data_IF_805071317817
#
_entry.id   IF_805071317817
#
_cell.length_a   1.000
_cell.length_b   1.000
_cell.length_c   1.000
_cell.angle_alpha   90.00
_cell.angle_beta   90.00
_cell.angle_gamma   90.00
#
_symmetry.space_group_name_H-M   'P 1'
#
loop_
_entity.id
_entity.type
_entity.pdbx_description
1 polymer ?
#
# COMPACT_ATOMS: atom_id res chain seq x y z
N UNK A 1 -18.40 -38.20 -18.17
CA UNK A 1 -19.38 -38.26 -19.25
C UNK A 1 -19.18 -37.79 -20.73
N UNK A 2 -19.53 -38.38 -21.81
CA UNK A 2 -18.93 -37.68 -23.21
C UNK A 2 -20.50 -37.62 -23.56
N UNK A 3 -20.61 -36.44 -23.88
CA UNK A 3 -21.72 -35.80 -24.05
C UNK A 3 -21.59 -35.38 -25.59
N UNK A 4 -22.49 -35.86 -26.40
CA UNK A 4 -22.51 -35.22 -28.01
C UNK A 4 -22.88 -34.34 -28.57
N UNK A 5 -24.20 -33.44 -27.83
CA UNK A 5 -23.99 -32.23 -28.17
C UNK A 5 -24.11 -31.04 -27.24
N UNK A 6 -24.11 -29.49 -27.85
CA UNK A 6 -23.90 -28.69 -27.18
C UNK A 6 -24.63 -28.57 -25.49
N UNK A 7 -26.20 -28.77 -26.14
CA UNK A 7 -27.50 -28.54 -25.31
C UNK A 7 -27.29 -29.73 -24.06
N UNK A 8 -26.58 -30.90 -24.14
CA UNK A 8 -26.28 -32.18 -23.38
C UNK A 8 -25.05 -31.72 -22.25
N UNK A 9 -24.38 -31.43 -22.83
CA UNK A 9 -22.85 -30.67 -22.19
C UNK A 9 -23.04 -29.55 -20.96
N UNK A 10 -24.18 -28.34 -21.51
CA UNK A 10 -24.79 -27.38 -20.72
C UNK A 10 -25.46 -28.14 -19.85
N UNK A 11 -26.15 -29.18 -20.38
CA UNK A 11 -26.79 -29.89 -18.92
C UNK A 11 -25.90 -30.45 -18.17
N UNK A 12 -25.24 -31.19 -18.21
CA UNK A 12 -24.29 -31.79 -17.82
C UNK A 12 -23.04 -30.97 -16.91
N UNK A 13 -23.23 -29.81 -17.23
CA UNK A 13 -22.63 -28.60 -16.39
C UNK A 13 -23.21 -27.98 -15.17
N UNK A 14 -24.26 -27.86 -15.99
CA UNK A 14 -25.58 -27.38 -14.91
C UNK A 14 -25.94 -28.56 -13.72
N UNK A 15 -25.70 -29.81 -13.91
CA UNK A 15 -26.01 -30.43 -13.00
C UNK A 15 -24.97 -30.85 -11.96
N UNK A 16 -23.85 -30.98 -12.55
CA UNK A 16 -23.08 -31.44 -11.68
C UNK A 16 -21.98 -29.71 -11.39
N UNK A 17 -22.06 -28.70 -12.10
CA UNK A 17 -21.15 -27.66 -11.78
C UNK A 17 -19.80 -28.06 -12.18
N UNK A 18 -19.61 -28.56 -12.93
CA UNK A 18 -18.19 -29.11 -13.74
C UNK A 18 -18.15 -29.13 -14.97
N UNK A 19 -17.30 -28.32 -15.63
CA UNK A 19 -17.06 -28.34 -17.12
C UNK A 19 -15.67 -29.54 -17.70
N UNK A 20 -15.82 -30.20 -18.50
CA UNK A 20 -14.65 -31.15 -19.10
C UNK A 20 -13.85 -30.08 -19.52
N UNK A 21 -12.53 -30.09 -19.13
CA UNK A 21 -11.25 -29.33 -19.57
C UNK A 21 -10.60 -30.52 -19.99
N UNK A 22 -9.59 -30.65 -20.85
CA UNK A 22 -8.44 -31.27 -21.47
C UNK A 22 -6.88 -31.22 -20.74
N UNK A 23 -7.45 -30.02 -19.74
CA UNK A 23 -6.32 -30.00 -18.33
C UNK A 23 -6.53 -31.27 -17.25
N UNK A 24 -7.95 -31.70 -17.21
CA UNK A 24 -8.36 -32.75 -16.75
C UNK A 24 -7.71 -34.04 -16.94
N UNK A 25 -7.37 -34.44 -18.01
CA UNK A 25 -6.92 -35.34 -18.77
C UNK A 25 -5.31 -35.58 -18.45
N UNK A 26 -4.88 -34.39 -17.59
CA UNK A 26 -3.36 -34.29 -16.95
C UNK A 26 -3.37 -34.62 -15.99
N UNK A 27 -2.31 -36.00 -16.08
CA UNK A 27 -1.85 -36.64 -14.46
C UNK A 27 -1.79 -35.95 -13.06
N UNK A 28 -0.83 -35.16 -13.45
CA UNK A 28 -0.53 -34.01 -12.33
C UNK A 28 -1.67 -32.57 -11.71
N UNK A 29 -3.11 -32.52 -12.75
CA UNK A 29 -3.06 -31.18 -12.69
C UNK A 29 -4.32 -31.66 -11.85
N UNK A 30 -4.33 -31.03 -10.58
CA UNK A 30 -5.38 -31.09 -9.46
C UNK A 30 -6.53 -29.81 -9.72
N UNK A 31 -7.25 -29.66 -10.84
CA UNK A 31 -8.35 -28.74 -10.59
C UNK A 31 -8.57 -27.98 -9.10
N UNK A 32 -8.52 -28.54 -8.33
CA UNK A 32 -9.01 -27.48 -6.80
C UNK A 32 -7.70 -27.66 -6.28
N UNK A 33 -6.75 -27.32 -6.43
CA UNK A 33 -5.38 -27.31 -5.84
C UNK A 33 -4.44 -25.84 -6.58
N UNK A 34 -5.08 -26.12 -8.11
CA UNK A 34 -4.50 -25.96 -9.38
C UNK A 34 -5.17 -24.96 -9.70
N UNK A 35 -6.16 -24.29 -9.55
CA UNK A 35 -7.40 -23.17 -9.60
C UNK A 35 -6.98 -21.70 -8.41
N UNK A 36 -6.58 -21.14 -8.86
CA UNK A 36 -6.03 -20.49 -7.80
C UNK A 36 -7.67 -19.45 -8.04
N UNK A 37 -7.75 -18.91 -6.40
CA UNK A 37 -8.32 -18.04 -6.04
C UNK A 37 -8.31 -16.84 -6.19
N UNK A 38 -8.47 -15.88 -7.05
CA UNK A 38 -7.62 -14.92 -6.90
C UNK A 38 -8.63 -13.68 -6.46
N UNK A 39 -7.94 -13.15 -5.49
CA UNK A 39 -7.91 -12.24 -4.27
C UNK A 39 -9.22 -10.84 -4.84
N UNK A 40 -8.77 -10.25 -6.00
CA UNK A 40 -9.39 -9.07 -6.79
C UNK A 40 -10.56 -9.72 -7.21
N UNK A 41 -11.06 -10.86 -7.47
CA UNK A 41 -12.67 -11.05 -7.94
C UNK A 41 -12.98 -11.40 -6.83
N UNK A 42 -12.07 -11.94 -6.04
CA UNK A 42 -13.14 -12.66 -4.61
C UNK A 42 -13.54 -11.98 -3.46
N UNK A 43 -11.78 -10.93 -2.94
CA UNK A 43 -12.45 -10.42 -1.81
C UNK A 43 -13.05 -8.78 -2.10
N UNK A 44 -12.39 -7.74 -3.47
CA UNK A 44 -12.47 -7.20 -3.76
C UNK A 44 -13.99 -6.67 -4.84
N UNK A 45 -14.19 -7.48 -5.71
CA UNK A 45 -15.19 -7.36 -6.81
C UNK A 45 -16.25 -7.92 -6.35
N UNK A 46 -16.23 -9.31 -5.30
CA UNK A 46 -17.05 -10.16 -5.00
C UNK A 46 -17.59 -9.68 -3.93
N UNK A 47 -16.95 -10.19 -2.44
CA UNK A 47 -17.64 -10.25 -1.43
C UNK A 47 -17.65 -8.13 -1.17
N UNK A 48 -16.59 -7.32 -1.14
CA UNK A 48 -17.29 -5.66 -0.89
C UNK A 48 -17.95 -5.33 -1.61
N UNK A 49 -18.40 -5.23 -3.10
CA UNK A 49 -19.27 -5.55 -4.01
C UNK A 49 -20.93 -6.15 -3.50
N UNK A 50 -20.90 -7.17 -2.81
CA UNK A 50 -21.91 -7.89 -2.28
C UNK A 50 -22.42 -7.37 -1.08
N UNK A 51 -21.39 -6.43 -0.09
CA UNK A 51 -21.83 -5.73 0.87
C UNK A 51 -22.19 -4.63 0.69
N UNK A 52 -21.84 -3.30 -0.12
CA UNK A 52 -22.96 -2.85 -0.69
C UNK A 52 -24.17 -2.81 -1.28
N UNK A 53 -24.36 -3.58 -2.13
CA UNK A 53 -25.39 -4.65 -2.83
C UNK A 53 -26.63 -4.72 -1.59
N UNK A 54 -26.06 -5.74 -0.42
CA UNK A 54 -26.89 -6.01 0.56
C UNK A 54 -27.86 -4.21 1.38
N UNK A 55 -26.59 -3.48 1.92
CA UNK A 55 -26.92 -2.62 2.12
C UNK A 55 -27.76 -1.61 2.13
N UNK A 56 -28.01 -1.57 0.43
CA UNK A 56 -29.02 -0.53 -0.32
C UNK A 56 -30.05 -1.52 -0.15
N UNK A 57 -29.91 -3.07 -1.13
CA UNK A 57 -31.45 -3.54 -0.97
C UNK A 57 -32.94 -3.86 0.56
N UNK A 58 -31.67 -4.14 1.75
CA UNK A 58 -32.32 -3.84 2.77
C UNK A 58 -32.44 -2.72 3.69
N UNK A 59 -32.00 -1.41 2.82
CA UNK A 59 -32.67 0.18 3.22
C UNK A 59 -31.46 -0.08 4.69
N UNK A 60 -30.50 -0.21 4.59
CA UNK A 60 -29.61 -0.09 5.97
C UNK A 60 -28.60 1.18 5.47
N UNK A 61 -28.49 0.87 3.97
CA UNK A 61 -28.11 2.54 3.64
C UNK A 61 -29.09 3.11 2.75
N UNK A 62 -29.49 4.48 2.78
CA UNK A 62 -30.33 5.42 2.12
C UNK A 62 -29.65 6.29 1.44
N UNK A 63 -30.26 7.24 0.14
CA UNK A 63 -29.73 8.16 -0.09
C UNK A 63 -29.11 9.41 0.91
N UNK A 64 -29.74 9.98 2.06
CA UNK A 64 -29.14 10.48 3.31
C UNK A 64 -27.82 10.10 4.00
N UNK A 65 -27.63 8.61 3.86
CA UNK A 65 -26.67 7.21 3.93
C UNK A 65 -24.94 7.88 3.21
N UNK A 66 -25.68 8.01 1.68
CA UNK A 66 -24.89 8.32 1.01
C UNK A 66 -24.40 9.80 0.51
N UNK A 67 -25.13 10.44 1.03
CA UNK A 67 -24.50 11.98 1.27
C UNK A 67 -23.75 12.27 2.52
N UNK A 68 -23.66 11.53 3.76
CA UNK A 68 -23.03 11.53 4.57
C UNK A 68 -21.85 10.67 4.36
N UNK A 69 -21.52 9.47 3.49
CA UNK A 69 -20.49 8.87 3.29
C UNK A 69 -19.34 9.72 2.49
N UNK A 70 -20.38 10.81 1.38
CA UNK A 70 -19.26 11.34 0.31
C UNK A 70 -19.25 12.47 1.29
N UNK A 71 -19.52 13.14 2.05
CA UNK A 71 -18.86 14.14 2.55
C UNK A 71 -17.50 13.78 3.51
N UNK A 72 -17.89 12.29 4.15
CA UNK A 72 -16.41 11.91 4.58
C UNK A 72 -15.63 11.41 3.74
N UNK A 73 -15.73 11.11 2.62
CA UNK A 73 -14.94 10.73 1.83
C UNK A 73 -13.92 12.15 1.22
N UNK A 74 -15.03 12.86 0.81
CA UNK A 74 -13.87 14.43 0.84
C UNK A 74 -13.56 15.13 1.34
N UNK A 75 -13.56 14.65 2.59
CA UNK A 75 -12.19 15.31 3.75
C UNK A 75 -10.98 14.37 3.86
N UNK A 76 -10.87 13.61 2.68
CA UNK A 76 -9.99 12.31 2.69
C UNK A 76 -9.07 12.81 2.25
N UNK A 77 -7.35 13.34 2.49
CA UNK A 77 -6.12 13.32 1.93
C UNK A 77 -5.66 12.02 1.81
N UNK A 78 -5.19 12.28 0.21
CA UNK A 78 -4.14 11.13 0.25
C UNK A 78 -3.01 10.97 -0.28
N UNK A 79 -2.14 10.22 0.34
CA UNK A 79 -0.62 10.30 -0.82
C UNK A 79 -0.87 9.95 -2.34
N UNK A 80 -0.28 10.77 -3.25
CA UNK A 80 0.05 10.51 -4.57
C UNK A 80 0.00 9.06 -5.20
N UNK A 81 -0.24 8.06 -4.55
CA UNK A 81 0.43 6.49 -4.54
C UNK A 81 -0.75 5.96 -4.42
N UNK A 82 -1.91 6.52 -3.81
CA UNK A 82 -2.87 5.38 -3.18
C UNK A 82 -4.20 5.50 -4.40
N UNK A 83 -3.86 6.61 -5.29
CA UNK A 83 -5.22 6.88 -6.34
C UNK A 83 -6.30 7.34 -5.53
N UNK A 84 -7.38 8.41 -5.90
CA UNK A 84 -8.43 9.03 -5.34
C UNK A 84 -9.35 8.05 -5.52
N UNK A 85 -10.21 7.93 -4.86
CA UNK A 85 -11.55 7.50 -4.93
C UNK A 85 -12.11 8.33 -5.87
N UNK A 86 -13.31 7.78 -6.71
CA UNK A 86 -13.96 8.25 -7.32
C UNK A 86 -15.01 9.52 -6.71
N UNK A 87 -15.33 10.72 -7.04
CA UNK A 87 -15.42 11.91 -6.42
C UNK A 87 -17.25 12.24 -6.00
N UNK A 88 -17.81 10.66 -7.12
CA UNK A 88 -19.54 10.69 -6.96
C UNK A 88 -19.67 9.49 -6.71
N UNK A 89 -19.71 9.27 -5.25
CA UNK A 89 -20.14 8.23 -4.47
C UNK A 89 -21.69 7.81 -4.49
N UNK A 90 -22.63 9.10 -4.69
CA UNK A 90 -23.44 9.15 -4.50
C UNK A 90 -24.97 8.77 -5.42
N UNK A 91 -23.90 9.62 -6.65
CA UNK A 91 -24.38 9.06 -8.21
C UNK A 91 -23.99 8.00 -8.75
N UNK A 92 -22.81 7.08 -8.65
CA UNK A 92 -22.02 6.62 -9.29
C UNK A 92 -21.96 5.35 -7.88
N UNK A 93 -22.80 5.17 -7.24
CA UNK A 93 -22.62 3.84 -6.35
C UNK A 93 -22.55 2.82 -6.56
N UNK A 94 -21.15 2.00 -6.40
CA UNK A 94 -21.11 0.78 -6.50
C UNK A 94 -20.37 0.24 -8.01
N UNK A 95 -20.18 1.35 -8.54
CA UNK A 95 -19.45 1.32 -10.41
C UNK A 95 -17.98 1.57 -10.04
N UNK A 96 -17.46 1.83 -9.20
CA UNK A 96 -15.73 1.35 -8.65
C UNK A 96 -14.99 0.48 -9.43
N UNK A 97 -13.86 0.78 -10.55
CA UNK A 97 -12.73 -0.07 -10.67
C UNK A 97 -12.39 -0.72 -9.63
N UNK A 98 -11.82 -1.94 -10.09
CA UNK A 98 -10.85 -3.45 -9.11
C UNK A 98 -10.17 -2.30 -8.18
N UNK A 99 -9.00 -1.71 -8.31
CA UNK A 99 -8.39 -1.21 -7.60
C UNK A 99 -8.88 0.40 -6.82
N UNK A 100 -10.08 0.68 -6.92
CA UNK A 100 -10.96 1.71 -5.98
C UNK A 100 -11.72 0.74 -4.90
N UNK A 101 -12.17 -0.10 -5.64
CA UNK A 101 -12.72 -1.51 -4.53
C UNK A 101 -11.92 -1.88 -3.36
N UNK A 102 -10.66 -2.37 -3.78
CA UNK A 102 -9.39 -2.36 -3.18
C UNK A 102 -9.32 -1.60 -1.94
N UNK A 103 -9.03 0.04 -2.70
CA UNK A 103 -8.69 1.24 -1.69
C UNK A 103 -9.55 1.61 -0.88
N UNK A 104 -11.10 1.39 -1.31
CA UNK A 104 -12.41 1.37 -0.47
C UNK A 104 -12.37 0.22 1.02
N UNK A 105 -12.12 -0.59 0.39
CA UNK A 105 -12.27 -1.83 1.04
C UNK A 105 -11.10 -1.70 2.36
N UNK A 106 -9.72 -2.02 1.86
CA UNK A 106 -8.87 -1.32 2.81
C UNK A 106 -8.65 0.36 3.44
N UNK A 107 -8.78 0.70 3.22
CA UNK A 107 -8.44 2.60 3.39
C UNK A 107 -9.68 3.04 3.94
N UNK A 108 -11.04 3.67 3.33
CA UNK A 108 -11.74 4.40 3.61
C UNK A 108 -13.03 3.43 4.38
N UNK A 109 -13.25 2.72 4.06
CA UNK A 109 -14.61 2.38 4.48
C UNK A 109 -14.87 2.03 5.72
N UNK A 110 -14.05 1.84 6.88
CA UNK A 110 -14.49 1.85 8.06
C UNK A 110 -14.49 3.33 8.91
N UNK A 111 -13.57 4.17 8.07
CA UNK A 111 -13.82 5.77 8.40
C UNK A 111 -14.81 6.53 7.65
N UNK A 112 -15.45 5.76 6.99
CA UNK A 112 -16.81 6.61 6.03
C UNK A 112 -17.99 5.84 6.49
N UNK A 113 -17.87 4.64 6.98
CA UNK A 113 -19.26 3.91 7.71
C UNK A 113 -19.42 3.86 8.89
N UNK A 114 -18.37 4.71 9.32
CA UNK A 114 -18.64 4.72 11.37
C UNK A 114 -19.78 5.88 11.19
N UNK A 115 -20.82 5.99 12.62
CA UNK A 115 -21.77 6.19 12.51
C UNK A 115 -23.13 6.13 10.89
N UNK A 116 -22.77 5.49 10.32
CA UNK A 116 -23.98 5.60 9.40
C UNK A 116 -24.44 4.21 9.48
N UNK A 117 -23.47 2.89 9.63
CA UNK A 117 -23.93 1.58 9.83
C UNK A 117 -24.38 1.12 11.46
N UNK A 118 -24.94 0.59 11.61
CA UNK A 118 -25.34 0.45 13.20
C UNK A 118 -24.01 -0.56 13.24
N UNK A 119 -23.51 -0.56 14.72
CA UNK A 119 -22.90 -1.17 15.31
C UNK A 119 -22.37 -2.60 14.87
N UNK A 120 -23.13 -3.28 15.03
CA UNK A 120 -23.00 -5.04 14.64
C UNK A 120 -22.47 -5.10 12.96
N UNK A 121 -23.27 -4.17 12.35
CA UNK A 121 -23.26 -3.82 10.83
C UNK A 121 -21.66 -3.78 10.56
N UNK A 122 -21.46 -2.94 11.52
CA UNK A 122 -19.91 -1.84 11.12
C UNK A 122 -18.84 -3.19 11.87
N UNK A 123 -18.92 -3.50 12.81
CA UNK A 123 -18.23 -4.60 13.29
C UNK A 123 -18.15 -6.21 12.07
N UNK A 124 -19.48 -6.48 11.70
CA UNK A 124 -19.05 -7.12 10.76
C UNK A 124 -18.23 -7.09 9.31
N UNK A 125 -18.37 -5.68 8.91
CA UNK A 125 -17.80 -5.33 7.92
C UNK A 125 -16.12 -5.45 8.53
N UNK A 126 -16.32 -4.51 9.45
CA UNK A 126 -14.18 -4.64 10.00
C UNK A 126 -13.36 -5.46 9.92
N UNK A 127 -14.39 -7.10 10.68
CA UNK A 127 -13.58 -8.20 10.77
C UNK A 127 -13.37 -8.43 9.24
N UNK A 128 -13.98 -8.15 8.02
CA UNK A 128 -13.41 -8.00 6.55
C UNK A 128 -12.37 -7.41 5.92
N UNK A 129 -12.36 -6.42 6.71
CA UNK A 129 -11.52 -5.28 6.11
C UNK A 129 -10.16 -5.41 7.11
N UNK A 130 -10.01 -6.21 8.25
CA UNK A 130 -8.76 -6.42 8.84
C UNK A 130 -8.50 -7.50 8.27
N UNK A 131 -9.18 -8.53 8.12
CA UNK A 131 -8.29 -9.47 7.16
C UNK A 131 -8.06 -9.43 5.67
N UNK A 132 -8.70 -8.55 4.83
CA UNK A 132 -8.17 -7.95 3.52
C UNK A 132 -6.82 -7.35 3.93
N UNK A 133 -6.68 -6.38 4.72
CA UNK A 133 -5.35 -5.74 5.12
C UNK A 133 -4.38 -6.76 5.67
N UNK A 134 -4.81 -7.57 6.32
CA UNK A 134 -3.40 -8.58 6.78
C UNK A 134 -2.87 -9.98 5.80
N UNK A 135 -3.85 -9.65 4.69
CA UNK A 135 -3.63 -10.64 3.13
C UNK A 135 -2.81 -9.62 2.13
N UNK A 136 -3.22 -8.19 2.17
CA UNK A 136 -2.72 -7.31 1.23
C UNK A 136 -1.47 -6.63 1.88
N UNK A 137 -0.51 -7.58 2.29
CA UNK A 137 1.03 -7.00 2.50
C UNK A 137 1.89 -7.45 1.78
N UNK A 138 2.63 -6.74 1.38
CA UNK A 138 4.12 -7.32 0.23
C UNK A 138 4.98 -8.57 1.02
N UNK A 139 4.91 -8.51 2.56
CA UNK A 139 5.55 -9.52 3.24
C UNK A 139 4.60 -10.00 4.28
N UNK A 140 4.35 -11.48 4.08
CA UNK A 140 3.35 -11.97 4.74
C UNK A 140 4.35 -13.34 5.65
N UNK A 141 4.10 -13.44 7.18
CA UNK A 141 4.02 -13.71 8.10
C UNK A 141 3.34 -15.03 8.36
N UNK A 142 3.69 -15.95 8.47
CA UNK A 142 2.50 -17.29 8.52
C UNK A 142 1.39 -16.94 10.03
N UNK A 143 1.34 -16.22 11.02
CA UNK A 143 0.63 -15.85 11.78
C UNK A 143 -0.19 -14.88 11.58
N UNK A 144 -0.15 -13.89 10.46
CA UNK A 144 -0.84 -12.95 9.76
C UNK A 144 -1.56 -13.55 8.98
N UNK A 145 -1.76 -14.60 7.91
CA UNK A 145 -2.38 -15.53 7.12
C UNK A 145 -3.15 -16.55 8.15
N UNK A 146 -2.90 -16.95 9.01
CA UNK A 146 -3.75 -17.79 10.24
C UNK A 146 -5.01 -16.55 10.56
N UNK A 147 -4.38 -15.14 11.01
CA UNK A 147 -5.34 -13.99 11.27
C UNK A 147 -6.12 -13.81 10.55
N UNK A 148 -5.80 -13.65 9.61
CA UNK A 148 -6.88 -13.04 8.81
C UNK A 148 -7.85 -14.05 8.15
N UNK A 149 -7.28 -15.57 8.32
CA UNK A 149 -8.58 -17.14 7.80
C UNK A 149 -9.64 -16.65 8.58
N UNK A 150 -8.91 -16.27 10.32
CA UNK A 150 -9.81 -16.45 11.21
C UNK A 150 -11.29 -14.83 11.30
N UNK A 151 -10.23 -14.03 11.14
CA UNK A 151 -10.87 -12.42 10.81
C UNK A 151 -12.30 -13.22 9.50
N UNK A 152 -11.84 -13.84 8.31
CA UNK A 152 -12.36 -14.09 7.41
C UNK A 152 -13.99 -15.09 7.58
N UNK A 153 -13.36 -16.09 8.36
CA UNK A 153 -14.39 -16.98 9.21
C UNK A 153 -15.23 -16.09 9.97
N UNK A 154 -15.07 -15.68 11.01
CA UNK A 154 -15.97 -14.52 11.72
C UNK A 154 -16.49 -13.56 10.93
N UNK A 155 -16.02 -13.37 9.74
CA UNK A 155 -16.84 -12.07 9.10
C UNK A 155 -18.09 -13.12 8.61
N UNK A 156 -18.18 -14.33 7.79
CA UNK A 156 -18.63 -15.04 7.31
C UNK A 156 -20.12 -15.28 8.11
N UNK A 157 -19.41 -15.85 9.32
CA UNK A 157 -20.72 -16.15 10.53
C UNK A 157 -21.40 -15.09 10.94
N UNK A 158 -20.76 -13.51 11.29
CA UNK A 158 -21.78 -12.64 11.51
C UNK A 158 -22.41 -12.02 10.20
N UNK A 159 -22.25 -11.96 9.35
CA UNK A 159 -22.50 -11.88 8.05
C UNK A 159 -23.91 -12.86 7.75
N UNK A 160 -23.48 -13.84 7.58
CA UNK A 160 -25.07 -15.49 7.85
C UNK A 160 -26.01 -14.84 8.82
N UNK A 161 -25.64 -14.03 10.18
CA UNK A 161 -26.75 -14.26 11.04
C UNK A 161 -26.95 -13.38 11.01
N UNK A 162 -26.42 -11.69 10.41
CA UNK A 162 -26.90 -10.65 10.30
C UNK A 162 -28.04 -10.34 8.87
N UNK A 163 -27.88 -10.88 8.10
CA UNK A 163 -28.66 -11.19 6.63
C UNK A 163 -28.87 -12.39 6.31
N UNK A 164 -28.81 -13.08 6.72
CA UNK A 164 -29.23 -14.39 6.30
C UNK A 164 -28.45 -15.36 5.25
N UNK A 165 -28.92 -16.46 5.50
CA UNK A 165 -28.06 -17.71 4.76
C UNK A 165 -28.29 -17.54 3.53
N UNK A 166 -29.50 -17.15 2.75
CA UNK A 166 -29.98 -16.73 1.31
C UNK A 166 -28.95 -16.21 0.68
N UNK A 167 -28.48 -15.25 1.48
CA UNK A 167 -27.24 -14.05 0.68
C UNK A 167 -25.57 -14.00 0.92
N UNK A 168 -25.63 -15.70 1.78
CA UNK A 168 -24.49 -16.11 1.44
C UNK A 168 -23.90 -16.54 0.41
N UNK A 169 -22.55 -16.04 -0.27
CA UNK A 169 -21.87 -16.32 -1.92
C UNK A 169 -21.10 -17.06 -2.10
N UNK A 170 -21.25 -18.17 -2.97
CA UNK A 170 -19.88 -18.80 -3.52
C UNK A 170 -18.23 -18.02 -2.85
N UNK A 171 -17.88 -16.53 -2.92
CA UNK A 171 -17.14 -15.88 -2.93
C UNK A 171 -16.80 -15.83 -1.59
N UNK A 172 -17.75 -15.80 -0.58
CA UNK A 172 -17.99 -15.60 0.84
C UNK A 172 -17.53 -17.52 1.46
N UNK A 173 -17.84 -18.87 0.70
CA UNK A 173 -17.41 -19.53 1.12
C UNK A 173 -15.84 -20.05 0.38
N UNK A 174 -15.06 -19.63 -0.65
CA UNK A 174 -13.95 -19.86 -1.32
C UNK A 174 -13.02 -18.68 0.29
N UNK A 175 -13.71 -17.92 0.36
CA UNK A 175 -12.85 -17.28 2.08
C UNK A 175 -12.67 -18.25 2.47
N UNK A 176 -12.69 -19.38 2.87
CA UNK A 176 -12.09 -20.40 3.90
C UNK A 176 -10.93 -21.19 3.28
N UNK A 177 -10.60 -21.02 2.20
CA UNK A 177 -9.35 -21.58 0.79
C UNK A 177 -8.19 -20.85 0.60
N UNK A 178 -8.59 -19.40 0.86
CA UNK A 178 -7.50 -18.54 0.53
C UNK A 178 -6.15 -18.80 1.02
N UNK A 179 -5.93 -19.35 2.56
CA UNK A 179 -4.66 -19.69 3.07
C UNK A 179 -4.48 -20.91 2.32
N UNK A 180 -5.07 -21.59 1.72
CA UNK A 180 -3.95 -22.51 0.97
C UNK A 180 -3.56 -22.55 -0.08
N UNK A 181 -4.07 -21.68 -0.60
CA UNK A 181 -3.93 -20.61 -2.46
C UNK A 181 -2.70 -19.97 -1.50
N UNK A 182 -2.88 -19.55 -0.56
CA UNK A 182 -1.51 -18.29 0.21
C UNK A 182 -0.45 -18.88 0.11
N UNK A 183 -0.56 -20.46 0.63
CA UNK A 183 0.54 -21.32 1.37
C UNK A 183 0.91 -21.79 -0.23
N UNK A 184 0.13 -22.49 -1.26
CA UNK A 184 0.78 -23.00 -2.44
C UNK A 184 1.41 -21.81 -3.55
N UNK A 185 1.02 -20.87 -3.21
CA UNK A 185 1.50 -19.94 -4.28
C UNK A 185 2.06 -18.48 -3.82
N UNK A 186 2.23 -18.38 -2.74
CA UNK A 186 3.25 -17.57 -1.87
C UNK A 186 2.17 -16.24 -1.33
N UNK A 187 2.24 -14.85 -1.45
CA UNK A 187 1.67 -13.93 -1.25
C UNK A 187 0.38 -13.48 -2.51
N UNK A 188 -0.52 -12.70 -1.98
CA UNK A 188 -1.25 -12.56 -2.75
C UNK A 188 -1.22 -12.02 -3.82
N UNK A 189 0.01 -10.63 -4.26
CA UNK A 189 0.61 -9.78 -5.01
C UNK A 189 1.10 -10.75 -5.73
N UNK A 190 1.55 -12.42 -5.65
CA UNK A 190 2.20 -13.50 -6.84
C UNK A 190 1.04 -13.64 -7.60
N UNK A 191 -0.38 -13.84 -7.08
CA UNK A 191 -1.02 -14.44 -8.28
C UNK A 191 -2.59 -13.60 -8.08
N UNK A 192 -2.71 -12.46 -7.78
CA UNK A 192 -3.95 -11.69 -8.35
C UNK A 192 -3.89 -10.59 -8.97
N UNK A 193 -5.01 -10.85 -9.68
CA UNK A 193 -5.17 -10.43 -11.42
C UNK A 193 -5.39 -9.27 -11.93
N UNK A 194 -5.39 -8.29 -11.12
CA UNK A 194 -4.87 -6.57 -11.04
C UNK A 194 -4.15 -6.59 -12.38
N UNK A 195 -3.23 -7.34 -12.46
CA UNK A 195 -1.40 -6.88 -13.47
C UNK A 195 -2.20 -7.56 -15.06
N UNK A 196 -3.20 -9.00 -14.68
CA UNK A 196 -3.36 -9.86 -15.66
C UNK A 196 -4.79 -8.69 -16.83
N UNK A 197 -5.25 -8.02 -15.89
CA UNK A 197 -6.77 -7.11 -16.35
C UNK A 197 -6.17 -6.11 -17.06
N UNK A 198 -5.04 -5.47 -16.58
CA UNK A 198 -4.50 -4.19 -17.04
C UNK A 198 -4.46 -4.99 -18.08
N UNK A 199 -3.08 -5.88 -18.49
CA UNK A 199 -2.15 -6.34 -19.47
C UNK A 199 -3.22 -7.03 -21.15
N UNK A 200 -5.16 -7.10 -20.10
CA UNK A 200 -5.85 -7.61 -21.57
C UNK A 200 -6.34 -6.14 -21.95
N UNK A 201 -6.49 -5.11 -20.83
CA UNK A 201 -6.90 -3.58 -21.43
C UNK A 201 -5.71 -2.92 -22.26
N UNK A 202 -4.77 -3.45 -22.06
CA UNK A 202 -3.12 -3.25 -23.19
C UNK A 202 -3.40 -3.82 -24.58
N UNK A 203 -3.70 -5.03 -24.27
CA UNK A 203 -3.55 -6.12 -25.91
C UNK A 203 -5.08 -5.44 -26.28
N UNK A 204 -6.05 -5.03 -25.43
CA UNK A 204 -7.18 -4.62 -26.36
C UNK A 204 -7.42 -3.32 -26.75
N UNK A 205 -6.65 -2.42 -26.16
CA UNK A 205 -6.82 -0.94 -26.92
C UNK A 205 -5.53 -1.28 -28.19
N UNK A 206 -4.89 -2.32 -28.42
CA UNK A 206 -3.97 -2.55 -29.82
C UNK A 206 -4.89 -2.39 -30.96
N UNK A 207 -4.94 -1.59 -31.93
CA UNK A 207 -5.78 -1.16 -33.32
C UNK A 207 -5.49 -2.74 -33.98
N UNK A 208 -6.29 -3.27 -34.32
CA UNK A 208 -6.42 -4.57 -35.08
C UNK A 208 -7.51 -4.01 -36.45
N UNK A 209 -7.00 -4.72 -37.23
CA UNK A 209 -7.70 -4.52 -38.66
C UNK A 209 -9.05 -5.74 -38.29
N UNK A 210 -8.97 -6.29 -37.14
CA UNK A 210 -9.35 -7.69 -37.13
C UNK A 210 -9.82 -8.68 -37.63
N UNK A 211 -8.95 -8.83 -38.86
CA UNK A 211 -8.25 -10.34 -39.20
C UNK A 211 -6.53 -10.75 -38.89
N UNK A 212 -6.66 -11.96 -38.50
CA UNK A 212 -5.60 -12.64 -37.85
C UNK A 212 -5.15 -11.85 -36.48
N UNK A 213 -6.03 -11.93 -35.92
CA UNK A 213 -5.91 -10.62 -34.24
C UNK A 213 -4.34 -11.53 -33.62
N UNK A 214 -4.46 -12.37 -33.42
CA UNK A 214 -3.32 -13.69 -32.89
C UNK A 214 -1.83 -13.43 -33.84
N UNK A 215 -1.80 -12.84 -34.69
CA UNK A 215 -0.73 -12.59 -35.29
C UNK A 215 -0.23 -11.21 -35.13
N UNK A 216 -1.21 -10.41 -35.21
CA UNK A 216 -0.74 -8.48 -35.19
C UNK A 216 -0.71 -8.80 -33.95
N UNK A 217 -1.39 -9.27 -32.63
CA UNK A 217 -0.83 -9.10 -31.38
C UNK A 217 1.00 -10.02 -31.08
N UNK A 218 1.19 -10.87 -31.68
CA UNK A 218 2.13 -11.32 -31.75
C UNK A 218 3.54 -10.40 -32.04
N UNK A 219 3.16 -9.71 -33.50
CA UNK A 219 4.64 -9.59 -34.33
C UNK A 219 4.17 -8.17 -33.41
N UNK A 220 3.30 -7.34 -32.73
CA UNK A 220 3.23 -6.19 -31.87
C UNK A 220 3.98 -6.06 -30.55
N UNK A 221 4.16 -7.58 -29.80
CA UNK A 221 4.52 -8.01 -28.48
C UNK A 221 6.22 -7.99 -29.09
N UNK A 222 6.84 -8.50 -30.32
CA UNK A 222 7.78 -8.95 -30.82
C UNK A 222 8.52 -7.80 -31.01
N UNK A 223 8.03 -7.20 -32.21
CA UNK A 223 8.32 -5.18 -32.07
C UNK A 223 8.75 -4.78 -30.58
N UNK A 224 7.89 -4.54 -30.05
CA UNK A 224 8.17 -4.22 -28.29
C UNK A 224 9.20 -4.53 -27.62
N UNK A 225 9.01 -5.75 -27.60
CA UNK A 225 10.79 -6.39 -26.76
C UNK A 225 12.04 -6.37 -27.92
N UNK A 226 11.56 -6.48 -28.86
CA UNK A 226 13.29 -5.82 -29.85
C UNK A 226 13.13 -4.15 -29.58
N UNK A 227 12.03 -3.77 -29.36
CA UNK A 227 12.70 -1.92 -29.25
C UNK A 227 13.74 -1.90 -27.50
N UNK A 228 13.17 -2.79 -27.02
CA UNK A 228 13.66 -2.76 -25.03
C UNK A 228 15.08 -3.15 -25.08
N UNK A 229 15.26 -4.60 -26.18
CA UNK A 229 16.87 -4.76 -25.95
C UNK A 229 17.79 -4.15 -26.89
N UNK A 230 16.97 -3.42 -27.93
CA UNK A 230 18.28 -2.68 -28.44
C UNK A 230 18.26 -1.14 -27.51
N UNK A 231 17.41 -0.84 -26.59
CA UNK A 231 17.07 0.14 -25.54
C UNK A 231 18.45 -0.06 -24.40
N UNK A 232 18.14 -1.37 -24.15
CA UNK A 232 19.07 -1.68 -22.65
C UNK A 232 20.06 -1.87 -23.34
N UNK A 233 20.39 -2.71 -24.20
CA UNK A 233 21.84 -2.95 -24.93
C UNK A 233 23.05 -2.30 -25.20
N UNK A 234 22.44 -1.01 -25.49
CA UNK A 234 23.53 0.13 -26.16
C UNK A 234 23.29 1.47 -25.00
N UNK A 235 24.80 1.46 -25.28
CA UNK A 235 25.38 2.99 -24.23
C UNK A 235 24.93 4.00 -24.95
N UNK A 236 24.23 4.07 -26.36
CA UNK A 236 24.28 5.17 -27.85
C UNK A 236 23.43 6.65 -27.40
N UNK A 237 22.89 6.02 -25.74
CA UNK A 237 21.49 7.01 -25.72
C UNK A 237 21.75 8.58 -25.01
N UNK A 238 23.45 8.74 -24.88
CA UNK A 238 23.68 10.25 -24.81
C UNK A 238 23.19 11.22 -25.64
N UNK A 239 23.13 10.79 -27.04
CA UNK A 239 23.19 11.55 -28.49
C UNK A 239 21.93 11.48 -29.20
N UNK A 240 20.86 10.57 -28.95
CA UNK A 240 20.31 10.64 -30.05
C UNK A 240 18.44 9.72 -29.02
N UNK A 241 19.19 9.59 -27.42
CA UNK A 241 17.93 8.98 -26.52
C UNK A 241 16.52 9.84 -26.39
N UNK A 242 15.99 10.53 -27.02
CA UNK A 242 14.94 11.58 -27.07
C UNK A 242 14.29 11.27 -28.16
N UNK A 243 14.79 11.12 -29.55
CA UNK A 243 13.96 11.17 -30.60
C UNK A 243 13.86 9.58 -30.73
N UNK A 244 14.80 9.15 -30.26
CA UNK A 244 14.74 7.28 -30.07
C UNK A 244 13.59 6.77 -29.57
N UNK A 245 13.06 7.65 -28.20
CA UNK A 245 11.88 7.19 -27.30
C UNK A 245 10.95 7.63 -27.90
N UNK A 246 10.79 8.81 -28.58
CA UNK A 246 9.61 9.38 -29.26
C UNK A 246 9.27 8.05 -30.46
N UNK A 247 10.13 7.67 -31.10
CA UNK A 247 9.68 7.16 -32.29
C UNK A 247 9.22 5.49 -32.18
N UNK A 248 9.66 5.11 -31.13
CA UNK A 248 9.18 3.86 -30.49
C UNK A 248 7.54 4.10 -29.40
N UNK A 249 7.84 5.36 -28.98
CA UNK A 249 6.64 5.45 -28.03
C UNK A 249 6.75 5.33 -26.41
N UNK A 250 8.04 4.74 -26.49
CA UNK A 250 8.76 4.68 -24.82
C UNK A 250 8.44 5.92 -23.53
N UNK A 251 8.12 6.76 -24.26
CA UNK A 251 7.73 7.92 -23.55
C UNK A 251 6.12 8.01 -23.24
N UNK A 252 5.42 7.36 -23.53
CA UNK A 252 3.85 7.11 -23.68
C UNK A 252 3.45 5.76 -23.26
N UNK A 253 4.39 5.22 -22.45
CA UNK A 253 4.23 3.76 -21.96
C UNK A 253 3.66 4.90 -20.36
N UNK A 254 2.27 4.96 -20.06
CA UNK A 254 1.96 5.97 -18.92
C UNK A 254 2.79 5.29 -17.72
N UNK A 255 3.89 5.80 -17.08
CA UNK A 255 4.40 5.42 -15.69
C UNK A 255 3.58 5.34 -14.54
N UNK A 256 2.55 4.71 -14.69
CA UNK A 256 1.57 5.22 -14.09
C UNK A 256 0.69 4.13 -13.55
N UNK A 257 1.09 3.66 -12.40
CA UNK A 257 -0.32 2.75 -11.27
C UNK A 257 0.98 1.78 -10.58
N UNK A 258 0.40 0.99 -10.20
CA UNK A 258 0.85 -0.62 -9.22
C UNK A 258 2.13 -1.00 -9.91
N UNK A 259 1.65 -1.83 -11.57
CA UNK A 259 2.54 -2.53 -11.96
C UNK A 259 4.01 -1.80 -12.07
N UNK A 260 4.40 -0.73 -12.69
CA UNK A 260 5.70 0.11 -12.69
C UNK A 260 6.46 0.26 -11.25
N UNK A 261 5.62 0.18 -10.33
CA UNK A 261 6.13 0.08 -8.55
C UNK A 261 6.17 -1.74 -8.18
N UNK A 262 5.69 -2.24 -9.51
CA UNK A 262 6.14 -3.82 -9.09
C UNK A 262 6.91 -4.55 -9.76
N UNK A 263 7.33 -3.84 -11.03
CA UNK A 263 8.39 -4.34 -11.72
C UNK A 263 9.55 -3.85 -11.11
N UNK A 264 10.24 -2.76 -10.47
CA UNK A 264 10.92 -2.37 -9.61
C UNK A 264 11.43 -3.48 -8.40
N UNK A 265 12.34 -4.47 -8.56
CA UNK A 265 12.75 -5.51 -7.64
C UNK A 265 12.41 -4.75 -6.17
N UNK A 266 11.48 -5.51 -5.69
CA UNK A 266 10.97 -5.27 -4.25
C UNK A 266 12.47 -5.16 -3.72
N UNK A 267 12.69 -4.12 -3.01
CA UNK A 267 14.06 -4.01 -1.90
C UNK A 267 13.73 -4.60 -0.53
N UNK A 268 13.59 -5.44 -0.44
CA UNK A 268 13.94 -6.38 0.82
C UNK A 268 14.38 -6.16 2.14
N UNK A 269 15.76 -5.18 1.36
CA UNK A 269 16.63 -4.64 2.60
C UNK A 269 15.55 -3.44 3.16
N UNK A 270 14.94 -2.26 2.50
CA UNK A 270 14.65 -1.44 3.03
C UNK A 270 13.10 -1.62 4.01
N UNK A 271 12.20 -3.64 3.44
CA UNK A 271 11.61 -3.82 4.46
C UNK A 271 12.30 -4.17 5.65
N UNK A 272 13.41 -4.84 5.71
CA UNK A 272 13.67 -4.83 7.00
C UNK A 272 14.50 -3.73 8.11
N UNK A 273 14.93 -2.65 7.47
CA UNK A 273 15.03 -1.68 7.99
C UNK A 273 14.03 -0.63 8.20
N UNK A 274 12.95 -0.90 7.95
CA UNK A 274 11.81 0.13 8.24
C UNK A 274 10.78 -1.23 9.23
N UNK A 275 11.18 -1.84 9.44
CA UNK A 275 10.08 -2.82 10.41
C UNK A 275 10.83 -2.78 11.78
N UNK A 276 10.20 -3.40 12.42
CA UNK A 276 9.71 -2.99 13.98
C UNK A 276 11.40 -3.73 14.44
N UNK A 277 12.10 -4.79 14.25
CA UNK A 277 12.88 -6.21 14.26
C UNK A 277 14.29 -5.62 13.32
N UNK A 278 14.46 -4.09 13.85
CA UNK A 278 15.75 -3.73 12.70
C UNK A 278 17.29 -4.26 13.18
N UNK A 279 18.01 -5.16 13.03
CA UNK A 279 19.63 -5.13 13.22
C UNK A 279 20.23 -3.82 13.26
N UNK A 280 20.25 -3.14 14.27
CA UNK A 280 21.24 -1.62 13.74
C UNK A 280 22.59 -2.17 13.93
N UNK A 281 23.09 -2.76 14.18
CA UNK A 281 24.48 -3.96 14.44
C UNK A 281 25.26 -3.81 13.01
N UNK A 282 24.13 -4.21 11.93
CA UNK A 282 24.55 -4.88 10.49
C UNK A 282 23.70 -3.95 9.44
N UNK A 283 22.84 -3.40 9.81
CA UNK A 283 22.31 -2.30 8.93
C UNK A 283 23.57 -1.02 8.42
N UNK A 284 22.87 -1.06 6.81
CA UNK A 284 23.81 0.39 6.01
C UNK A 284 22.94 1.84 6.53
N UNK A 285 23.19 2.36 6.60
CA UNK A 285 22.52 3.52 6.03
C UNK A 285 22.73 4.51 5.35
N UNK A 286 23.71 4.02 4.88
CA UNK A 286 24.71 5.30 4.23
C UNK A 286 23.71 5.37 2.11
N UNK A 287 24.12 6.31 1.80
CA UNK A 287 23.68 6.16 0.55
C UNK A 287 24.95 5.76 -0.29
N UNK A 288 24.71 4.88 -0.45
CA UNK A 288 25.61 3.96 -1.64
C UNK A 288 25.00 3.42 -3.24
N UNK A 289 24.03 3.59 -3.23
CA UNK A 289 23.15 3.22 -3.84
C UNK A 289 23.14 3.33 -6.13
N UNK A 290 24.12 4.33 -5.94
CA UNK A 290 24.31 4.86 -7.46
C UNK A 290 23.75 6.04 -7.99
N UNK A 291 22.80 6.10 -6.73
CA UNK A 291 21.29 6.92 -7.46
C UNK A 291 22.11 9.00 -7.22
N UNK A 292 20.98 9.48 -7.78
CA UNK A 292 20.93 10.94 -8.48
C UNK A 292 20.57 11.54 -7.46
N UNK A 293 20.70 12.05 -6.48
CA UNK A 293 19.63 12.69 -5.02
C UNK A 293 19.41 14.24 -5.74
N UNK A 294 18.56 14.74 -5.55
CA UNK A 294 18.22 16.23 -6.43
C UNK A 294 19.19 17.40 -5.81
N UNK A 295 19.41 18.14 -6.04
CA UNK A 295 20.33 19.14 -6.02
C UNK A 295 19.50 20.24 -4.90
N UNK A 296 20.12 20.07 -3.70
CA UNK A 296 19.68 20.76 -2.66
C UNK A 296 19.99 22.24 -2.21
N UNK A 297 19.40 22.81 -1.61
CA UNK A 297 19.69 24.26 -0.85
C UNK A 297 20.61 23.80 0.23
N UNK A 298 22.18 23.88 -0.02
CA UNK A 298 23.23 24.02 1.26
C UNK A 298 22.10 25.15 2.28
N UNK A 299 22.42 24.33 3.56
CA UNK A 299 21.62 25.07 4.57
C UNK A 299 22.82 24.95 6.35
N UNK A 300 22.75 25.29 7.14
CA UNK A 300 23.36 24.78 8.45
C UNK A 300 22.21 24.57 9.17
N UNK A 301 22.27 24.01 10.60
CA UNK A 301 21.84 23.21 11.65
C UNK A 301 21.88 24.03 13.18
N UNK A 302 21.10 24.32 13.89
CA UNK A 302 21.62 24.52 14.91
C UNK A 302 22.55 23.57 15.51
N UNK A 303 22.87 24.49 17.09
CA UNK A 303 23.56 23.66 18.15
C UNK A 303 22.88 22.06 18.34
N UNK A 304 21.52 22.89 18.99
CA UNK A 304 20.42 21.40 19.78
C UNK A 304 20.38 20.82 18.65
N UNK A 305 20.23 20.78 17.29
CA UNK A 305 19.92 20.29 16.41
C UNK A 305 21.36 19.29 16.10
N UNK A 306 22.44 19.91 15.95
CA UNK A 306 23.44 18.52 15.68
C UNK A 306 24.04 17.88 16.75
N UNK A 307 23.49 18.30 17.96
CA UNK A 307 22.92 17.55 19.43
C UNK A 307 22.46 16.15 19.67
N UNK A 308 20.94 16.87 18.56
CA UNK A 308 19.65 15.60 18.75
C UNK A 308 20.43 14.89 17.44
N UNK A 309 20.92 14.87 16.12
CA UNK A 309 21.43 14.06 15.21
C UNK A 309 22.47 13.12 15.62
N UNK A 310 23.50 13.51 17.05
CA UNK A 310 24.78 13.09 17.08
C UNK A 310 24.13 12.01 17.95
N UNK A 311 22.98 12.11 18.54
CA UNK A 311 22.08 11.01 19.53
C UNK A 311 22.11 10.30 18.95
N UNK A 312 21.19 10.39 17.75
CA UNK A 312 20.38 9.78 16.59
C UNK A 312 21.37 8.84 15.94
N UNK A 313 22.41 9.26 15.67
CA UNK A 313 23.59 8.76 14.52
C UNK A 313 24.64 7.53 15.74
N UNK A 314 24.45 7.96 17.36
CA UNK A 314 24.40 7.09 18.63
C UNK A 314 23.95 5.82 18.22
N UNK A 315 22.13 5.95 17.82
CA UNK A 315 21.62 4.75 17.91
C UNK A 315 21.61 3.76 16.58
N UNK A 316 22.12 4.55 15.28
CA UNK A 316 22.05 3.70 14.12
C UNK A 316 23.45 3.09 13.98
N UNK A 317 24.38 3.70 14.79
CA UNK A 317 25.66 3.19 14.36
C UNK A 317 26.26 2.60 15.83
N UNK A 318 25.90 1.36 16.61
CA UNK A 318 26.56 1.16 18.37
C UNK A 318 27.55 0.55 18.05
N UNK A 319 27.82 0.35 17.44
CA UNK A 319 29.70 -0.28 17.05
C UNK A 319 30.47 0.99 17.03
N UNK A 320 30.28 2.05 16.14
CA UNK A 320 31.47 3.19 15.89
C UNK A 320 31.39 3.84 16.85
N UNK A 321 32.61 4.62 16.93
CA UNK A 321 32.54 5.56 18.26
C UNK A 321 32.54 6.48 17.36
N UNK A 322 31.18 7.04 17.41
CA UNK A 322 30.98 8.54 17.22
C UNK A 322 31.31 9.79 17.98
N UNK A 323 31.39 10.61 17.13
CA UNK A 323 32.35 11.65 17.71
C UNK A 323 31.58 13.31 17.80
N UNK A 324 31.32 14.07 18.54
CA UNK A 324 30.68 15.64 18.30
C UNK A 324 31.10 16.07 16.47
N UNK A 325 32.53 16.04 16.65
CA UNK A 325 32.88 16.98 16.04
C UNK A 325 32.60 16.17 14.47
N UNK A 326 32.08 14.78 14.43
CA UNK A 326 31.87 14.20 13.26
C UNK A 326 30.43 14.17 12.67
N UNK A 327 29.48 15.03 13.12
CA UNK A 327 28.38 15.53 12.38
C UNK A 327 28.66 16.79 12.13
N UNK A 328 28.30 16.90 10.61
CA UNK A 328 28.49 18.30 10.08
C UNK A 328 27.22 19.39 10.25
N UNK A 329 27.90 20.31 10.38
CA UNK A 329 26.65 21.65 11.02
C UNK A 329 26.33 21.57 9.42
N UNK A 330 26.77 21.63 8.43
CA UNK A 330 26.25 21.63 6.89
C UNK A 330 25.27 20.78 6.12
N UNK A 331 24.59 21.06 5.69
CA UNK A 331 23.42 20.15 5.30
C UNK A 331 22.47 20.67 4.04
N UNK A 332 22.37 19.81 2.76
CA UNK A 332 21.86 19.90 1.55
C UNK A 332 20.32 19.59 1.87
N UNK A 333 19.58 20.61 1.78
CA UNK A 333 17.90 20.62 2.45
C UNK A 333 17.23 20.42 0.75
N UNK A 334 16.46 19.19 0.72
CA UNK A 334 15.80 18.89 -0.47
C UNK A 334 14.32 19.35 -0.41
N UNK A 335 13.26 19.27 -1.42
CA UNK A 335 11.72 19.13 -1.20
C UNK A 335 11.06 18.19 -1.71
N UNK A 336 11.87 17.22 -2.03
CA UNK A 336 11.49 15.53 -2.48
C UNK A 336 12.27 14.35 -2.57
N UNK A 337 12.43 13.45 -2.82
CA UNK A 337 13.10 12.50 -2.76
C UNK A 337 11.85 10.98 -3.39
N UNK A 338 12.55 10.42 -4.14
CA UNK A 338 11.96 9.05 -4.87
C UNK A 338 12.98 8.14 -4.14
N UNK A 339 12.59 7.22 -3.28
CA UNK A 339 12.70 6.45 -2.29
C UNK A 339 12.09 4.70 -2.86
N UNK A 340 12.46 4.28 -3.85
CA UNK A 340 12.00 2.87 -4.23
C UNK A 340 10.56 2.78 -5.22
N UNK A 341 10.66 4.11 -6.20
CA UNK A 341 9.76 4.21 -7.14
C UNK A 341 8.23 5.28 -5.76
N UNK A 342 8.75 5.69 -4.27
CA UNK A 342 7.57 5.93 -3.34
C UNK A 342 8.02 7.62 -3.00
N UNK A 343 7.46 8.62 -3.89
CA UNK A 343 7.60 10.30 -3.50
C UNK A 343 7.79 10.23 -2.13
N UNK A 344 8.44 10.59 -1.57
CA UNK A 344 8.21 11.57 0.03
C UNK A 344 8.52 12.72 -0.27
N UNK A 345 7.26 13.95 0.45
CA UNK A 345 7.11 15.15 0.03
C UNK A 345 7.72 15.97 1.87
N UNK A 346 7.86 16.99 1.14
CA UNK A 346 8.30 17.79 2.95
C UNK A 346 6.71 18.68 3.00
N UNK A 347 6.32 18.98 4.53
CA UNK A 347 5.44 19.75 4.26
C UNK A 347 4.88 21.04 3.81
N UNK A 348 6.31 21.52 2.91
CA UNK A 348 6.42 23.43 2.61
C UNK A 348 6.15 22.62 1.29
N UNK A 349 6.55 21.45 0.52
CA UNK A 349 6.73 20.97 -0.73
C UNK A 349 5.30 20.84 -1.61
N UNK A 350 5.60 21.20 -2.90
CA UNK A 350 4.34 20.43 -4.03
C UNK A 350 3.56 19.00 -3.81
N UNK A 351 4.75 18.21 -3.01
CA UNK A 351 3.93 16.87 -2.80
C UNK A 351 3.46 16.71 -1.09
N UNK A 352 3.20 17.56 -0.95
CA UNK A 352 2.68 17.52 0.95
C UNK A 352 2.02 16.51 1.05
N UNK A 353 1.47 15.95 0.32
CA UNK A 353 0.35 14.56 0.45
C UNK A 353 1.29 13.31 0.89
N UNK A 354 2.57 13.24 0.59
CA UNK A 354 3.47 12.59 0.17
C UNK A 354 4.33 12.93 2.09
N UNK A 355 4.15 13.64 2.46
CA UNK A 355 4.85 14.08 3.78
C UNK A 355 4.12 13.10 4.87
N UNK A 356 2.92 12.74 4.89
CA UNK A 356 2.52 12.23 5.69
C UNK A 356 2.69 10.86 5.83
N UNK A 357 3.58 10.09 7.49
CA UNK A 357 4.17 8.92 7.64
C UNK A 357 4.09 8.25 8.72
N UNK A 358 4.23 6.74 8.56
CA UNK A 358 4.32 6.22 10.13
C UNK A 358 5.67 5.58 9.80
N UNK A 359 5.87 5.39 11.16
CA UNK A 359 7.56 4.70 11.38
C UNK A 359 7.55 4.21 13.26
N UNK A 360 8.24 3.08 13.30
CA UNK A 360 8.68 2.49 14.50
C UNK A 360 10.17 3.37 14.77
N UNK A 361 9.77 4.73 15.63
CA UNK A 361 10.55 5.39 15.37
C UNK A 361 10.90 6.15 16.57
N UNK A 362 9.70 7.16 17.03
CA UNK A 362 9.63 7.40 18.30
C UNK A 362 8.72 6.67 19.62
N UNK A 363 9.19 7.02 20.70
CA UNK A 363 8.37 6.64 21.76
C UNK A 363 7.48 6.72 22.11
N UNK A 364 7.48 8.37 21.85
CA UNK A 364 6.21 9.47 23.15
C UNK A 364 6.98 10.48 23.54
N UNK A 365 8.17 10.43 24.36
CA UNK A 365 8.74 10.88 25.12
C UNK A 365 9.74 11.37 24.46
N UNK A 366 9.61 12.33 22.99
CA UNK A 366 11.04 12.92 21.94
C UNK A 366 12.56 12.18 22.09
N UNK A 367 11.59 10.65 22.63
CA UNK A 367 13.07 9.78 22.57
C UNK A 367 13.02 8.62 21.68
N UNK A 368 14.18 8.25 20.98
CA UNK A 368 14.02 7.07 20.12
C UNK A 368 13.46 5.54 20.84
N UNK A 369 12.89 5.18 20.00
CA UNK A 369 12.42 3.98 20.66
C UNK A 369 13.27 2.95 20.54
N UNK A 370 14.08 2.25 21.57
CA UNK A 370 14.41 1.40 22.16
C UNK A 370 14.18 0.34 21.27
N UNK A 371 15.53 -0.63 20.73
CA UNK A 371 15.32 -2.17 20.05
C UNK A 371 14.05 -3.14 20.86
N UNK A 372 14.35 -3.05 22.12
CA UNK A 372 13.47 -3.83 23.01
C UNK A 372 12.10 -3.32 23.37
N UNK A 373 11.88 -2.01 22.81
CA UNK A 373 10.26 -2.24 23.01
C UNK A 373 8.99 -3.22 22.75
N UNK A 374 8.40 -3.53 23.72
CA UNK A 374 7.43 -4.94 23.98
C UNK A 374 6.27 -4.05 22.84
N UNK A 375 6.08 -2.79 22.70
CA UNK A 375 4.58 -2.64 22.42
C UNK A 375 4.67 -1.20 21.18
N UNK A 376 6.13 -1.50 20.62
CA UNK A 376 6.23 -0.71 19.72
C UNK A 376 5.37 -0.32 18.39
N UNK A 377 4.10 0.56 18.37
CA UNK A 377 3.11 0.89 17.32
C UNK A 377 3.88 1.44 16.36
N UNK A 378 3.83 1.77 15.04
CA UNK A 378 3.77 2.70 14.42
C UNK A 378 3.37 3.94 14.47
N UNK A 379 4.10 4.83 14.69
CA UNK A 379 3.66 6.11 15.55
C UNK A 379 3.44 7.31 13.80
N UNK A 380 2.44 7.94 13.66
CA UNK A 380 2.12 9.20 12.62
C UNK A 380 3.33 9.84 13.00
N UNK A 381 3.59 10.41 12.21
CA UNK A 381 4.30 12.07 11.89
C UNK A 381 4.25 12.41 10.52
N UNK A 382 5.00 13.88 10.11
CA UNK A 382 4.56 14.71 9.34
C UNK A 382 6.25 15.36 8.92
N UNK A 383 6.76 15.16 7.71
CA UNK A 383 7.98 15.09 7.21
C UNK A 383 7.68 16.74 7.27
N UNK A 384 9.10 17.16 7.81
CA UNK A 384 9.38 18.87 7.76
C UNK A 384 9.79 18.99 6.94
N UNK A 385 11.35 18.50 7.16
CA UNK A 385 12.15 19.06 5.85
C UNK A 385 13.08 17.44 5.76
N UNK A 386 13.92 17.09 4.62
CA UNK A 386 14.20 16.26 4.02
C UNK A 386 15.67 16.72 3.88
N UNK A 387 16.67 16.34 4.79
CA UNK A 387 18.33 16.23 4.91
C UNK A 387 19.41 15.25 4.41
N UNK A 388 19.86 16.12 3.17
CA UNK A 388 21.06 15.12 2.30
C UNK A 388 22.43 15.76 3.56
N UNK A 389 22.77 14.80 4.48
CA UNK A 389 23.62 14.82 5.80
C UNK A 389 24.88 14.62 5.67
N UNK A 390 25.85 14.71 5.92
CA UNK A 390 26.93 14.03 5.84
C UNK A 390 27.52 13.85 7.06
N UNK A 391 28.15 12.44 7.72
CA UNK A 391 28.83 12.37 8.61
C UNK A 391 29.97 11.18 8.34
N UNK A 392 31.40 11.90 9.10
CA UNK A 392 32.46 11.83 8.99
C UNK A 392 32.66 10.38 10.07
N UNK A 393 32.89 9.02 9.59
CA UNK A 393 33.18 7.73 10.11
C UNK A 393 34.58 6.88 9.66
N UNK A 394 35.06 6.65 10.46
CA UNK A 394 35.99 5.71 9.75
C UNK A 394 37.60 6.67 8.78
N UNK A 395 37.55 7.48 8.84
CA UNK A 395 38.16 8.59 8.13
C UNK A 395 37.60 9.16 7.13
N UNK A 396 36.45 8.69 6.54
CA UNK A 396 35.46 9.28 5.56
C UNK A 396 34.04 9.83 5.51
N UNK A 397 33.76 10.75 4.96
CA UNK A 397 32.58 11.49 4.94
C UNK A 397 31.22 10.15 4.14
N UNK A 398 30.57 10.18 4.97
CA UNK A 398 29.50 9.04 4.69
C UNK A 398 28.05 10.03 4.01
N UNK A 399 27.27 10.05 3.54
CA UNK A 399 26.11 10.86 2.75
C UNK A 399 25.13 9.90 3.58
N UNK A 400 23.97 10.62 3.89
CA UNK A 400 22.56 10.08 4.55
C UNK A 400 21.46 10.81 4.24
N UNK A 401 20.41 10.07 4.09
CA UNK A 401 19.14 10.98 4.08
C UNK A 401 18.22 11.05 5.13
N UNK A 402 18.03 11.83 6.16
CA UNK A 402 17.64 12.22 6.74
C UNK A 402 16.35 12.70 6.38
N UNK A 403 15.13 12.20 7.01
CA UNK A 403 13.54 13.55 7.59
C UNK A 403 13.61 13.95 8.95
N UNK A 404 13.82 15.38 8.61
CA UNK A 404 13.13 15.85 10.00
C UNK A 404 11.29 15.95 10.00
N UNK A 405 11.37 15.00 11.27
CA UNK A 405 9.50 14.81 11.27
C UNK A 405 8.78 15.33 12.48
N UNK A 406 7.90 15.65 12.80
CA UNK A 406 6.84 16.44 13.70
C UNK A 406 5.90 15.26 13.90
N UNK A 407 5.78 14.65 15.27
CA UNK A 407 5.16 13.60 15.32
C UNK A 407 4.18 14.29 16.55
N UNK A 408 3.08 13.51 15.56
CA UNK A 408 1.14 13.68 16.20
C UNK A 408 1.23 13.10 17.98
N UNK A 409 0.49 14.00 18.64
CA UNK A 409 0.78 13.63 19.87
C UNK A 409 -0.61 12.50 20.22
N UNK A 410 -1.00 11.74 20.88
CA UNK A 410 -1.76 10.83 21.75
C UNK A 410 -2.89 11.58 22.05
N UNK A 411 -4.28 11.28 21.85
CA UNK A 411 -5.71 11.31 22.61
C UNK A 411 -5.59 10.34 23.54
N UNK A 412 -6.87 10.88 24.72
CA UNK A 412 -7.08 9.63 25.42
C UNK A 412 -7.59 8.30 24.69
N UNK A 413 -7.13 7.28 25.43
CA UNK A 413 -7.54 6.22 24.75
C UNK A 413 -8.85 5.71 23.87
N UNK A 414 -9.93 6.08 24.80
CA UNK A 414 -11.47 6.30 24.72
C UNK A 414 -11.51 6.91 22.88
N UNK A 415 -10.93 8.30 22.90
CA UNK A 415 -10.88 9.01 21.47
C UNK A 415 -9.80 8.27 20.18
N UNK A 416 -9.12 8.21 20.83
CA UNK A 416 -7.65 7.45 19.79
C UNK A 416 -8.45 6.14 19.53
N UNK A 417 -9.62 5.50 19.70
CA UNK A 417 -9.70 4.58 19.26
C UNK A 417 -11.38 4.00 18.73
N UNK A 418 -11.99 5.66 18.87
CA UNK A 418 -13.14 5.81 18.45
C UNK A 418 -14.08 5.23 17.36
N UNK A 419 -12.91 5.28 16.14
CA UNK A 419 -13.25 4.34 14.96
C UNK A 419 -12.98 2.52 15.06
N UNK A 420 -12.25 2.55 16.17
CA UNK A 420 -12.21 0.86 16.42
C UNK A 420 -10.99 0.72 14.84
N UNK A 421 -10.22 -0.62 15.43
CA UNK A 421 -9.24 -0.87 14.57
C UNK A 421 -9.48 -1.00 13.45
N UNK A 422 -8.45 -0.37 11.79
CA UNK A 422 -7.17 -0.22 12.29
C UNK A 422 -7.64 1.99 11.97
N UNK A 423 -8.53 2.38 12.36
CA UNK A 423 -8.30 3.30 12.29
C UNK A 423 -7.99 4.58 13.60
N UNK A 424 -7.11 5.53 13.59
CA UNK A 424 -6.73 6.17 15.06
C UNK A 424 -7.44 7.37 14.46
N UNK A 425 -7.13 7.99 16.00
CA UNK A 425 -7.55 9.33 16.29
C UNK A 425 -6.17 9.79 16.78
N UNK A 426 -5.54 11.58 16.32
CA UNK A 426 -4.18 11.64 16.70
C UNK A 426 -4.56 13.31 16.86
N UNK A 427 -3.93 14.14 18.01
CA UNK A 427 -3.70 15.59 18.01
C UNK A 427 -3.41 16.09 16.79
N UNK A 428 -4.28 17.03 16.08
CA UNK A 428 -3.20 17.78 14.27
C UNK A 428 -3.17 18.99 15.30
N UNK A 429 -2.78 19.85 16.53
CA UNK A 429 -2.59 21.11 16.70
C UNK A 429 -1.22 21.16 18.04
N UNK A 430 -0.85 19.57 18.40
CA UNK A 430 0.14 19.32 19.37
C UNK A 430 0.92 18.15 18.97
N UNK A 431 2.23 18.68 18.81
CA UNK A 431 3.33 17.97 18.33
C UNK A 431 4.55 17.53 19.15
N UNK A 432 5.35 16.70 18.82
CA UNK A 432 6.68 16.38 19.42
C UNK A 432 7.30 16.66 18.26
N UNK A 433 8.41 17.76 18.46
CA UNK A 433 9.08 18.46 17.76
C UNK A 433 10.24 18.77 18.01
N UNK A 434 11.25 18.29 19.04
CA UNK A 434 12.32 18.72 19.60
C UNK A 434 13.15 16.82 20.05
N UNK A 435 13.98 17.11 20.22
CA UNK A 435 15.10 15.14 20.88
C UNK A 435 15.46 14.57 19.34
N UNK A 436 15.87 13.41 19.43
CA UNK A 436 16.72 12.61 18.81
C UNK A 436 16.01 12.55 17.94
N UNK A 437 14.50 11.89 18.22
CA UNK A 437 13.42 10.95 17.52
C UNK A 437 12.82 12.37 16.10
N UNK A 438 12.74 13.26 16.70
CA UNK A 438 12.62 14.32 15.33
C UNK A 438 13.62 13.65 14.21
N UNK A 439 14.32 13.43 14.35
CA UNK A 439 15.49 12.84 13.07
C UNK A 439 15.01 11.17 12.77
N UNK A 440 14.91 11.03 11.69
CA UNK A 440 14.53 9.23 11.11
C UNK A 440 15.25 9.59 10.09
N UNK A 441 16.26 8.59 10.10
CA UNK A 441 16.61 7.96 8.66
C UNK A 441 15.72 7.36 7.31
N UNK A 442 15.43 7.79 6.47
CA UNK A 442 14.37 7.08 5.47
C UNK A 442 14.45 6.54 5.23
N UNK A 443 15.08 5.42 5.50
CA UNK A 443 14.91 3.49 5.70
C UNK A 443 14.30 3.37 6.92
N UNK A 444 13.81 3.72 7.70
CA UNK A 444 13.45 3.44 8.91
C UNK A 444 11.62 4.36 8.73
N UNK A 445 11.33 5.06 7.98
CA UNK A 445 10.00 5.06 7.78
C UNK A 445 8.92 4.14 7.17
N UNK A 446 8.29 3.16 7.93
CA UNK A 446 7.11 2.09 7.42
C UNK A 446 6.27 2.21 6.08
N UNK A 447 5.51 3.30 6.26
CA UNK A 447 4.52 3.62 5.15
C UNK A 447 4.18 5.18 5.29
N UNK A 448 3.18 5.48 4.19
CA UNK A 448 2.51 6.83 4.21
C UNK A 448 1.05 6.71 4.75
N UNK A 449 0.27 7.62 5.37
CA UNK A 449 -0.80 6.91 5.50
C UNK A 449 -2.04 7.87 5.17
N UNK A 450 -3.27 7.29 5.28
CA UNK A 450 -4.34 8.00 4.37
C UNK A 450 -4.93 8.72 5.47
N UNK A 451 -5.51 10.70 5.60
CA UNK A 451 -5.64 10.90 6.66
C UNK A 451 -6.96 11.72 6.35
N UNK A 452 -7.87 12.14 7.43
CA UNK A 452 -8.70 13.42 7.01
C UNK A 452 -8.29 14.34 8.72
N UNK A 453 -8.67 15.46 8.47
CA UNK A 453 -8.70 16.38 9.55
C UNK A 453 -10.37 16.68 10.13
N UNK A 454 -10.86 16.86 11.28
CA UNK A 454 -11.61 16.98 11.73
C UNK A 454 -11.61 17.41 13.56
N UNK A 455 -12.70 18.18 13.84
CA UNK A 455 -12.82 18.72 15.14
C UNK A 455 -13.82 17.93 16.07
N UNK A 456 -13.34 17.60 17.19
CA UNK A 456 -14.05 16.47 17.60
C UNK A 456 -13.95 16.39 19.06
N UNK A 457 -15.37 16.63 20.11
CA UNK A 457 -15.25 17.44 21.09
C UNK A 457 -14.59 18.56 21.27
N UNK A 458 -14.86 19.52 20.57
CA UNK A 458 -13.43 20.84 20.69
C UNK A 458 -12.01 20.45 20.65
N UNK A 459 -11.91 19.41 20.46
CA UNK A 459 -10.54 19.22 19.96
C UNK A 459 -9.83 19.18 18.26
N UNK A 460 -8.66 19.80 17.63
CA UNK A 460 -8.72 19.26 16.45
C UNK A 460 -7.56 18.36 16.76
N UNK A 461 -8.64 17.10 15.47
CA UNK A 461 -7.76 15.83 15.28
C UNK A 461 -7.41 15.51 14.24
N UNK A 462 -6.47 14.58 13.56
CA UNK A 462 -6.11 14.31 12.78
C UNK A 462 -6.61 12.49 12.81
N UNK A 463 -7.21 12.41 11.62
CA UNK A 463 -7.63 10.73 12.07
C UNK A 463 -6.80 9.77 10.52
N UNK A 464 -5.92 9.07 11.20
CA UNK A 464 -5.52 8.17 10.29
C UNK A 464 -5.90 7.26 10.29
N UNK A 465 -5.51 6.79 9.10
CA UNK A 465 -5.75 5.41 8.22
C UNK A 465 -4.93 5.00 7.83
N UNK A 466 -4.24 3.76 8.22
CA UNK A 466 -2.98 3.23 8.33
C UNK A 466 -2.95 2.59 6.77
N UNK A 467 -2.05 2.93 6.07
CA UNK A 467 -2.11 1.84 4.61
C UNK A 467 -0.82 1.18 5.05
N UNK A 468 -0.62 -0.53 5.28
CA UNK A 468 0.58 -1.40 5.79
C UNK A 468 0.85 -1.73 4.40
N UNK A 469 1.44 -0.40 3.54
CA UNK A 469 2.18 -1.21 2.36
C UNK A 469 4.08 -0.72 2.66
N UNK A 470 4.74 -1.08 2.62
CA UNK A 470 6.24 -0.89 2.71
C UNK A 470 6.18 0.22 1.66
N UNK A 471 7.35 1.56 1.91
CA UNK A 471 7.94 2.16 0.77
C UNK A 471 8.90 1.27 -0.07
N UNK A 472 8.72 0.82 -1.07
CA UNK A 472 9.13 -0.09 -2.27
C UNK A 472 8.84 0.33 -3.29
#
# INVERSE_FOLDING_TARGET
MKAKTKGSREELERKYGIRYSVLLELHYFDPVRMTILDPMHNLFLGSAKHMLKIWNATKILRDEHLGMIQEKIELIQCPSDVGKLPQKFSSSFGSFTADQWKNWTILFSVFALKDVLKSDDLECWRAFVLACKNLCTRTMKKSNVKLAQKLLLSFCERFEKLYGEDRVTPNMHMHAHLDQCINDFGPIYSFWLFSFERENGILGSMPTNRRNIEIQLMRKFIKNLHSLDIVCNLNILSDFGSEFNKLFGLDELPDRGTLSEMSRKPDFEYIKLSSRNVDFQNADWRLNDGNEYPSGKSMALTEVEVKHLFQMYGVLYPNIAISAESVCISYRSVRQVSIYGSILGTKHGRSYRSAMILAHWSDGDCKIAGCNAVDLTPRPGQIEKLLLHNLFVDGKMCLHLIAKVIWFTELDESLKNMYGKQVEVWRSDSFEREGPAVFIPVQRIKSKFVYAYKTIKSKKVIIVCPRDRYIV
#
